data_IF_853326229673
#
_entry.id   IF_853326229673
#
_cell.length_a   1.000
_cell.length_b   1.000
_cell.length_c   1.000
_cell.angle_alpha   90.00
_cell.angle_beta   90.00
_cell.angle_gamma   90.00
#
_symmetry.space_group_name_H-M   'P 1'
#
loop_
_entity.id
_entity.type
_entity.pdbx_description
1 polymer ?
#
# COMPACT_ATOMS: atom_id res chain seq x y z
N UNK A 1 -20.84 9.61 -14.05
CA UNK A 1 -19.77 9.31 -13.11
C UNK A 1 -18.29 9.58 -13.85
N UNK A 2 -17.51 9.55 -13.11
CA UNK A 2 -16.31 10.08 -13.78
C UNK A 2 -15.75 7.87 -14.23
N UNK A 3 -15.30 7.79 -15.25
CA UNK A 3 -14.46 6.79 -15.45
C UNK A 3 -13.43 6.18 -14.44
N UNK A 4 -13.63 5.42 -13.83
CA UNK A 4 -12.18 5.36 -12.39
C UNK A 4 -11.82 3.58 -12.88
N UNK A 5 -10.34 3.90 -13.36
CA UNK A 5 -9.56 2.58 -14.03
C UNK A 5 -8.40 2.75 -12.89
N UNK A 6 -7.80 1.41 -11.93
CA UNK A 6 -6.93 1.34 -11.18
C UNK A 6 -5.83 0.46 -12.02
N UNK A 7 -5.02 0.90 -12.56
CA UNK A 7 -4.17 -0.26 -12.47
C UNK A 7 -2.85 -0.74 -11.22
N UNK A 8 -3.42 -1.90 -10.94
CA UNK A 8 -2.52 -2.39 -10.19
C UNK A 8 -2.44 -3.64 -9.76
N UNK A 9 -1.87 -4.51 -8.75
CA UNK A 9 -1.66 -5.84 -8.46
C UNK A 9 -1.74 -6.09 -7.11
N UNK A 10 -2.76 -7.22 -7.28
CA UNK A 10 -2.84 -7.56 -5.83
C UNK A 10 -2.60 -8.00 -4.74
N UNK A 11 -0.95 -8.40 -4.79
CA UNK A 11 -0.19 -8.30 -3.57
C UNK A 11 0.32 -7.21 -3.45
N UNK A 12 0.12 -6.16 -4.03
CA UNK A 12 1.14 -4.62 -3.96
C UNK A 12 0.25 -4.08 -2.62
N UNK A 13 0.50 -4.07 -1.32
CA UNK A 13 0.24 -3.17 -0.72
C UNK A 13 -0.30 -2.19 -0.64
N UNK A 14 0.53 -1.22 -1.38
CA UNK A 14 0.00 0.16 -2.29
C UNK A 14 -1.21 0.54 -3.13
N UNK A 15 -0.95 -0.59 -3.68
CA UNK A 15 -3.02 -1.56 -4.56
C UNK A 15 -3.63 -1.55 -3.62
N UNK A 16 -3.71 -2.31 -2.54
CA UNK A 16 -4.06 -2.81 -1.29
C UNK A 16 -5.08 -1.30 -0.81
N UNK A 17 -4.19 -0.53 -0.78
CA UNK A 17 -4.99 0.42 -0.02
C UNK A 17 -5.94 1.40 -0.95
N UNK A 18 -5.65 1.77 -2.23
CA UNK A 18 -6.26 2.15 -3.38
C UNK A 18 -7.69 1.52 -3.59
N UNK A 19 -7.56 0.17 -3.89
CA UNK A 19 -8.64 -0.78 -3.51
C UNK A 19 -10.00 -0.83 -2.60
N UNK A 20 -9.16 -0.74 -1.17
CA UNK A 20 -9.76 -0.39 -0.29
C UNK A 20 -10.79 0.82 0.11
N UNK A 21 -10.11 1.54 -0.21
CA UNK A 21 -10.86 2.99 -0.42
C UNK A 21 -11.66 2.92 -1.26
N UNK A 22 -11.53 2.51 -2.46
CA UNK A 22 -12.63 2.32 -3.87
C UNK A 22 -13.91 1.94 -3.25
N UNK A 23 -13.70 0.73 -2.52
CA UNK A 23 -14.47 -0.41 -1.85
C UNK A 23 -15.44 0.20 -0.94
N UNK A 24 -14.95 0.72 0.30
CA UNK A 24 -14.98 1.46 1.57
C UNK A 24 -15.96 2.70 1.01
N UNK A 25 -15.54 3.38 0.21
CA UNK A 25 -16.67 4.25 -0.21
C UNK A 25 -17.46 4.14 -1.33
N UNK A 26 -17.70 2.77 -2.37
CA UNK A 26 -18.92 2.28 -2.53
C UNK A 26 -18.70 2.80 -4.09
N UNK A 27 -17.47 3.40 -4.66
CA UNK A 27 -17.51 3.64 -6.26
C UNK A 27 -17.30 2.43 -7.12
N UNK A 28 -17.90 2.58 -8.24
CA UNK A 28 -17.50 1.86 -9.17
C UNK A 28 -16.38 2.21 -10.17
N UNK A 29 -15.53 1.31 -10.51
CA UNK A 29 -14.46 1.04 -10.84
C UNK A 29 -13.99 -0.02 -11.50
N UNK A 30 -13.06 0.22 -12.58
CA UNK A 30 -12.46 -1.00 -13.23
C UNK A 30 -10.73 -1.24 -12.53
N UNK A 31 -10.53 -2.69 -12.61
CA UNK A 31 -9.67 -3.39 -12.21
C UNK A 31 -8.44 -3.56 -13.40
N UNK A 32 -7.36 -3.15 -13.81
CA UNK A 32 -6.72 -3.52 -14.58
C UNK A 32 -5.44 -3.68 -13.70
N UNK A 33 -5.06 -5.01 -13.91
CA UNK A 33 -3.61 -6.05 -13.34
C UNK A 33 -2.45 -6.01 -13.91
N UNK A 34 -1.64 -5.63 -13.54
CA UNK A 34 -0.49 -5.18 -13.87
C UNK A 34 0.95 -6.12 -13.22
N UNK A 35 1.17 -7.27 -13.68
CA UNK A 35 2.00 -8.07 -13.38
C UNK A 35 3.14 -7.47 -12.61
N UNK A 36 3.68 -7.09 -11.80
CA UNK A 36 4.71 -6.80 -11.39
C UNK A 36 5.93 -7.77 -10.82
N UNK A 37 5.54 -9.25 -11.62
CA UNK A 37 6.65 -9.91 -10.69
C UNK A 37 7.26 -10.87 -12.11
N UNK A 38 6.26 -11.24 -12.67
CA UNK A 38 6.60 -12.47 -14.00
C UNK A 38 6.98 -11.53 -15.27
N UNK A 39 5.77 -10.81 -15.63
CA UNK A 39 5.49 -9.84 -16.47
C UNK A 39 6.31 -8.71 -16.52
N UNK A 40 6.77 -8.14 -15.72
CA UNK A 40 6.94 -6.97 -15.23
C UNK A 40 6.52 -5.82 -15.90
N UNK A 41 5.23 -5.46 -16.09
CA UNK A 41 4.26 -4.91 -17.08
C UNK A 41 4.52 -3.67 -16.99
N UNK A 42 5.18 -3.71 -15.40
CA UNK A 42 5.27 -1.88 -14.74
C UNK A 42 5.93 -1.06 -15.68
N UNK A 43 7.15 -1.79 -16.63
CA UNK A 43 7.86 -1.24 -17.54
C UNK A 43 7.38 -1.53 -19.04
N UNK A 44 6.60 -1.77 -19.23
CA UNK A 44 6.06 -1.29 -20.63
C UNK A 44 5.70 0.26 -20.95
N UNK A 45 6.58 0.38 -22.30
CA UNK A 45 6.43 1.74 -22.13
C UNK A 45 5.54 2.46 -22.19
N UNK A 46 3.87 2.43 -21.91
CA UNK A 46 2.77 2.59 -22.28
C UNK A 46 2.91 3.30 -20.74
N UNK A 47 3.04 2.14 -19.47
CA UNK A 47 2.77 1.99 -18.32
C UNK A 47 4.04 3.08 -17.78
N UNK A 48 4.72 3.15 -18.42
CA UNK A 48 6.21 4.00 -17.70
C UNK A 48 5.88 5.63 -18.25
N UNK A 49 5.28 5.61 -19.43
CA UNK A 49 4.51 7.33 -19.81
C UNK A 49 3.73 7.35 -18.99
N UNK A 50 2.76 6.74 -18.51
CA UNK A 50 1.70 7.00 -17.22
C UNK A 50 2.11 6.96 -15.81
N UNK A 51 3.10 6.57 -15.33
CA UNK A 51 3.75 6.52 -14.33
C UNK A 51 5.42 6.54 -14.60
N UNK A 52 6.11 7.19 -14.49
CA UNK A 52 7.16 7.27 -14.46
C UNK A 52 8.07 6.50 -13.55
N UNK A 53 7.39 6.38 -12.18
CA UNK A 53 7.73 5.51 -11.17
C UNK A 53 8.19 3.79 -11.29
N UNK A 54 7.50 3.83 -12.62
CA UNK A 54 7.32 2.17 -12.83
C UNK A 54 6.75 1.03 -11.47
N UNK A 55 5.68 1.49 -10.94
CA UNK A 55 5.51 1.05 -9.95
C UNK A 55 3.19 1.41 -9.50
N UNK A 56 3.04 0.19 -8.76
CA UNK A 56 1.73 0.51 -8.42
C UNK A 56 1.16 1.11 -7.67
N UNK A 57 0.12 1.26 -7.40
CA UNK A 57 -1.27 1.66 -8.18
C UNK A 57 -0.90 2.83 -8.95
N UNK A 58 -1.55 2.85 -10.23
CA UNK A 58 -1.88 3.88 -10.54
C UNK A 58 -3.72 4.29 -11.28
N UNK A 59 -4.08 4.83 -10.57
CA UNK A 59 -5.35 5.43 -10.65
C UNK A 59 -5.65 6.40 -11.93
N UNK A 60 -6.23 6.12 -12.67
CA UNK A 60 -6.60 7.18 -14.28
C UNK A 60 -8.41 7.39 -13.53
N UNK A 61 -8.65 8.77 -13.74
CA UNK A 61 -9.86 9.18 -13.64
C UNK A 61 -10.72 10.40 -14.46
N UNK A 62 -10.70 10.36 -15.44
CA UNK A 62 -10.78 10.42 -16.77
C UNK A 62 -9.75 11.02 -17.80
N UNK A 63 -9.00 12.25 -17.75
CA UNK A 63 -7.59 12.60 -18.19
C UNK A 63 -6.57 12.51 -16.86
N UNK A 64 -7.20 12.86 -15.97
CA UNK A 64 -6.47 13.00 -14.84
C UNK A 64 -5.53 11.36 -14.25
N UNK A 65 -4.37 11.37 -13.85
CA UNK A 65 -4.00 10.19 -13.63
C UNK A 65 -2.83 10.58 -12.54
N UNK A 66 -2.89 9.73 -11.19
CA UNK A 66 -2.61 9.61 -10.10
C UNK A 66 -1.86 8.45 -9.30
N UNK A 67 -0.70 8.48 -9.32
CA UNK A 67 0.44 7.61 -8.43
C UNK A 67 1.26 7.11 -7.84
N UNK A 68 0.50 7.93 -6.55
CA UNK A 68 1.20 7.71 -5.40
C UNK A 68 -0.66 7.32 -4.35
N UNK A 69 -0.46 6.39 -4.01
CA UNK A 69 -1.58 5.75 -2.90
C UNK A 69 -2.02 6.46 -1.97
N UNK A 70 -1.07 7.31 -1.19
CA UNK A 70 -1.86 8.53 -0.28
C UNK A 70 -3.00 9.07 -0.57
N UNK A 71 -2.23 9.98 -2.13
CA UNK A 71 -2.86 10.68 -3.00
C UNK A 71 -3.70 9.73 -3.31
N UNK A 72 -4.07 8.86 -4.24
CA UNK A 72 -5.28 7.99 -4.69
C UNK A 72 -6.14 7.96 -3.63
N UNK A 73 -6.46 7.64 -2.74
CA UNK A 73 -6.98 7.53 -1.02
C UNK A 73 -7.73 8.63 -1.11
N UNK A 74 -6.74 10.20 -1.36
CA UNK A 74 -7.27 11.24 -0.88
C UNK A 74 -8.25 11.62 -1.61
N UNK A 75 -7.78 11.41 -2.88
CA UNK A 75 -8.75 12.03 -4.15
C UNK A 75 -9.86 11.00 -4.42
N UNK A 76 -9.72 9.76 -3.91
CA UNK A 76 -11.20 9.04 -3.76
C UNK A 76 -11.80 9.33 -3.07
N UNK A 77 -11.16 9.93 -1.57
CA UNK A 77 -12.34 10.35 -0.76
C UNK A 77 -12.88 11.58 -1.19
N UNK A 78 -12.11 12.44 -1.50
CA UNK A 78 -12.96 14.10 -2.16
C UNK A 78 -13.57 13.72 -3.51
N UNK A 79 -13.80 12.82 -4.01
CA UNK A 79 -14.92 12.08 -5.02
C UNK A 79 -16.66 12.01 -4.97
N UNK A 80 -16.73 12.91 -5.80
CA UNK A 80 -18.45 12.64 -5.48
C UNK A 80 -19.34 11.43 -4.96
N UNK A 81 -20.31 11.50 -4.46
CA UNK A 81 -20.88 10.34 -4.16
C UNK A 81 -20.66 9.11 -3.09
N UNK A 82 -21.09 7.65 -2.83
CA UNK A 82 -20.77 7.26 -2.36
C UNK A 82 -20.46 7.37 -0.56
N UNK A 83 -19.69 6.79 0.54
CA UNK A 83 -19.81 7.05 1.44
C UNK A 83 -18.87 7.91 1.97
N UNK A 84 -18.82 8.97 2.73
CA UNK A 84 -17.56 9.46 3.42
C UNK A 84 -16.59 8.75 3.68
N UNK A 85 -15.61 9.27 3.52
CA UNK A 85 -14.08 8.45 4.54
C UNK A 85 -13.35 9.70 5.26
N UNK A 86 -13.84 11.17 5.20
CA UNK A 86 -13.57 11.95 5.52
C UNK A 86 -14.29 12.42 6.15
N UNK A 87 -14.27 12.92 7.87
CA UNK A 87 -14.78 13.67 9.10
C UNK A 87 -15.20 15.02 8.19
N UNK A 88 -16.14 15.73 8.97
CA UNK A 88 -16.69 17.19 8.74
C UNK A 88 -16.07 18.12 9.47
N UNK A 89 -15.57 17.63 10.36
CA UNK A 89 -14.92 18.79 11.19
C UNK A 89 -13.27 19.06 11.12
N UNK A 90 -12.83 20.07 10.77
CA UNK A 90 -11.17 20.45 10.88
C UNK A 90 -10.45 19.75 12.25
N UNK A 91 -10.30 19.60 12.89
CA UNK A 91 -9.68 19.21 13.79
C UNK A 91 -10.10 17.63 13.65
N UNK A 92 -11.05 16.36 13.46
CA UNK A 92 -10.67 15.42 13.07
C UNK A 92 -9.74 15.27 11.41
N UNK A 93 -10.17 16.48 10.50
CA UNK A 93 -9.79 15.54 9.23
C UNK A 93 -8.14 16.29 9.38
N UNK A 94 -7.80 17.03 10.42
CA UNK A 94 -6.35 16.78 10.86
C UNK A 94 -5.38 15.51 11.51
N UNK A 95 -6.30 15.07 12.19
CA UNK A 95 -6.30 13.52 12.91
C UNK A 95 -5.85 12.17 11.73
N UNK A 96 -6.90 12.62 11.14
CA UNK A 96 -7.19 11.50 10.10
C UNK A 96 -5.63 11.32 8.95
N UNK A 97 -5.55 12.76 8.48
CA UNK A 97 -4.12 12.83 7.83
C UNK A 97 -2.84 12.82 8.84
N UNK A 98 -2.58 12.66 10.08
CA UNK A 98 -1.92 12.25 10.84
C UNK A 98 -1.96 11.23 10.81
N UNK A 99 -2.78 9.74 11.27
CA UNK A 99 -2.74 8.59 11.26
C UNK A 99 -2.49 7.93 9.63
N UNK A 100 -2.83 9.07 8.39
CA UNK A 100 -2.27 8.80 7.08
C UNK A 100 -0.82 8.52 7.23
N UNK A 101 -0.24 9.69 7.43
CA UNK A 101 1.11 10.12 7.58
C UNK A 101 2.00 8.87 8.41
N UNK A 102 1.72 8.78 9.78
CA UNK A 102 1.98 7.78 10.18
C UNK A 102 2.40 6.54 9.67
N UNK A 103 1.03 6.14 8.98
CA UNK A 103 1.25 4.53 8.02
C UNK A 103 1.71 4.41 7.30
N UNK A 104 1.75 5.76 6.47
CA UNK A 104 2.45 5.88 5.10
C UNK A 104 4.35 5.66 5.48
N UNK A 105 4.85 6.02 6.84
CA UNK A 105 6.25 6.22 7.54
C UNK A 105 6.82 5.02 7.69
N UNK A 106 5.76 4.16 7.56
CA UNK A 106 6.29 2.66 7.85
C UNK A 106 6.46 2.25 6.09
N UNK A 107 7.71 1.79 6.00
CA UNK A 107 8.10 1.10 4.92
C UNK A 107 8.33 0.07 4.72
N UNK A 108 6.66 -0.31 4.68
CA UNK A 108 6.16 -2.01 4.42
C UNK A 108 6.79 -2.73 3.26
N UNK A 109 7.26 -2.05 2.50
CA UNK A 109 8.46 -2.34 1.02
C UNK A 109 9.48 -3.35 1.79
N UNK A 110 10.53 -2.29 2.46
CA UNK A 110 11.60 -3.20 3.03
C UNK A 110 11.36 -4.05 3.75
N UNK A 111 10.13 -4.05 4.97
CA UNK A 111 9.74 -4.69 5.61
C UNK A 111 9.51 -6.44 4.96
N UNK A 112 8.75 -6.32 3.63
CA UNK A 112 8.03 -7.16 3.03
C UNK A 112 9.47 -7.75 2.35
N UNK A 113 10.03 -7.77 1.64
CA UNK A 113 11.49 -7.53 1.35
C UNK A 113 12.15 -8.74 2.06
N UNK A 114 12.66 -8.09 3.44
CA UNK A 114 13.59 -8.50 4.24
C UNK A 114 12.73 -9.70 5.05
N UNK A 115 11.89 -10.15 4.92
CA UNK A 115 10.72 -11.12 5.69
C UNK A 115 10.33 -11.56 4.78
N UNK A 116 10.66 -11.82 3.67
CA UNK A 116 10.01 -12.99 2.26
C UNK A 116 10.51 -14.14 2.94
N UNK A 117 9.84 -15.43 2.78
CA UNK A 117 10.07 -16.83 3.40
C UNK A 117 10.98 -17.26 2.26
N UNK A 118 11.46 -16.47 1.11
CA UNK A 118 12.08 -17.14 0.12
C UNK A 118 13.36 -15.59 -0.06
N UNK A 119 14.46 -15.63 0.22
CA UNK A 119 15.45 -14.87 -0.07
C UNK A 119 15.65 -14.75 -1.31
N UNK A 120 15.92 -15.66 -1.81
CA UNK A 120 16.47 -15.97 -3.12
C UNK A 120 15.28 -15.40 -4.05
N UNK A 121 14.01 -16.11 -3.76
CA UNK A 121 12.96 -15.59 -5.06
C UNK A 121 12.73 -13.93 -4.96
N UNK A 122 12.78 -13.50 -3.42
CA UNK A 122 12.62 -11.90 -3.65
C UNK A 122 13.85 -11.24 -4.42
N UNK A 123 14.91 -11.67 -3.88
CA UNK A 123 16.28 -10.98 -4.58
C UNK A 123 15.91 -11.25 -6.03
N UNK A 124 15.84 -12.54 -7.03
CA UNK A 124 15.23 -12.53 -8.29
C UNK A 124 14.64 -11.68 -9.07
N UNK A 125 13.45 -11.17 -8.41
CA UNK A 125 12.88 -10.26 -8.27
C UNK A 125 13.37 -8.86 -8.49
N UNK A 126 13.54 -8.72 -7.83
CA UNK A 126 15.02 -7.28 -7.92
C UNK A 126 15.78 -6.95 -9.37
N UNK A 127 16.44 -8.23 -9.12
CA UNK A 127 17.60 -8.78 -10.25
C UNK A 127 16.59 -8.46 -11.65
N UNK A 128 15.51 -9.42 -11.52
CA UNK A 128 14.92 -9.12 -13.01
C UNK A 128 14.54 -7.76 -13.14
N UNK A 129 13.75 -6.94 -12.14
CA UNK A 129 13.68 -5.59 -12.37
C UNK A 129 14.49 -4.46 -12.99
N UNK A 130 15.57 -4.76 -12.40
CA UNK A 130 16.99 -4.11 -13.12
C UNK A 130 16.97 -4.30 -14.18
N UNK A 131 17.49 -5.63 -14.65
CA UNK A 131 17.73 -5.98 -15.81
C UNK A 131 17.14 -5.53 -16.82
N UNK A 132 15.50 -5.66 -16.52
CA UNK A 132 14.73 -5.31 -17.72
C UNK A 132 14.27 -3.71 -17.76
N UNK A 133 15.07 -2.95 -16.63
CA UNK A 133 14.98 -1.44 -16.63
C UNK A 133 15.95 -0.70 -17.57
N UNK A 134 16.89 -1.82 -17.59
CA UNK A 134 18.38 -1.66 -18.27
C UNK A 134 18.21 -1.63 -19.85
N UNK A 135 17.83 -3.07 -20.05
CA UNK A 135 17.34 -3.50 -21.30
C UNK A 135 16.12 -2.19 -21.88
N UNK A 136 15.20 -2.09 -21.40
CA UNK A 136 13.82 -0.98 -21.78
C UNK A 136 14.94 0.73 -21.74
N UNK A 137 16.01 0.60 -21.14
CA UNK A 137 16.28 2.29 -21.04
C UNK A 137 17.27 2.34 -22.42
N UNK A 138 18.03 1.17 -23.38
CA UNK A 138 18.21 0.88 -24.70
C UNK A 138 17.55 0.77 -25.65
N UNK A 139 16.56 -0.27 -25.08
CA UNK A 139 15.39 -0.11 -26.52
C UNK A 139 14.46 0.81 -27.12
N UNK A 140 14.49 1.97 -25.74
CA UNK A 140 13.63 3.28 -25.59
C UNK A 140 14.28 4.05 -25.22
N UNK A 141 15.00 5.07 -26.50
CA UNK A 141 15.83 5.62 -26.18
C UNK A 141 15.13 7.27 -25.33
N UNK A 142 14.10 7.50 -25.77
CA UNK A 142 13.04 8.34 -25.14
C UNK A 142 12.81 8.55 -23.83
N UNK A 143 13.17 7.35 -23.45
CA UNK A 143 12.23 7.23 -21.92
C UNK A 143 13.48 6.28 -21.43
N UNK A 144 14.80 6.62 -21.68
CA UNK A 144 15.69 6.04 -20.84
C UNK A 144 16.07 6.59 -19.73
N UNK A 145 15.78 8.10 -19.60
CA UNK A 145 15.99 8.16 -18.33
C UNK A 145 14.95 8.07 -16.76
N UNK A 146 13.66 7.58 -17.42
CA UNK A 146 12.92 6.93 -16.54
C UNK A 146 12.96 5.53 -16.39
N UNK A 147 13.23 4.90 -17.13
CA UNK A 147 14.03 3.30 -16.51
C UNK A 147 15.27 3.40 -15.90
N UNK A 148 16.23 4.30 -16.27
CA UNK A 148 17.18 4.15 -15.41
C UNK A 148 16.44 4.39 -13.82
N UNK A 149 15.97 5.91 -13.51
CA UNK A 149 15.50 5.96 -12.25
C UNK A 149 14.51 5.23 -11.50
N UNK A 150 13.92 4.15 -12.39
CA UNK A 150 13.36 3.32 -11.91
C UNK A 150 14.38 2.17 -11.03
N UNK A 151 15.54 1.78 -12.05
CA UNK A 151 16.36 0.96 -11.69
C UNK A 151 17.15 1.50 -10.32
N UNK A 152 17.56 2.67 -10.30
CA UNK A 152 18.00 3.69 -9.26
C UNK A 152 16.93 2.97 -8.12
N UNK A 153 15.76 3.37 -8.10
CA UNK A 153 14.93 3.09 -7.09
C UNK A 153 14.78 1.37 -7.24
N UNK A 154 14.63 0.60 -7.55
CA UNK A 154 14.98 -0.82 -7.15
C UNK A 154 16.38 -1.01 -6.19
N UNK A 155 17.53 -0.64 -6.93
CA UNK A 155 19.27 -0.88 -6.68
C UNK A 155 18.85 -0.02 -5.16
N UNK A 156 18.20 0.89 -4.98
CA UNK A 156 17.95 1.17 -3.23
C UNK A 156 17.24 0.57 -2.32
N UNK A 157 15.73 -0.30 -2.95
CA UNK A 157 15.80 -1.17 -1.94
C UNK A 157 16.26 -1.98 -2.10
N UNK A 158 17.14 -3.19 -2.49
CA UNK A 158 18.76 -4.08 -1.84
C UNK A 158 19.00 -3.76 -1.06
N UNK A 159 19.67 -2.28 -0.95
CA UNK A 159 20.67 -1.66 -0.13
C UNK A 159 20.04 -1.16 1.41
N UNK A 160 18.57 -1.18 1.52
CA UNK A 160 17.84 -0.83 2.32
C UNK A 160 16.99 -2.08 3.23
N UNK A 161 17.80 -3.48 2.93
CA UNK A 161 17.39 -5.00 3.61
C UNK A 161 18.77 -4.97 4.96
N UNK A 162 19.49 -4.22 5.38
CA UNK A 162 20.20 -4.51 6.32
C UNK A 162 19.44 -4.69 7.40
N UNK A 163 19.80 -5.49 8.08
CA UNK A 163 19.19 -6.06 9.47
C UNK A 163 18.80 -4.28 10.58
N UNK A 164 19.80 -3.57 10.74
CA UNK A 164 19.56 -2.23 11.19
C UNK A 164 18.58 -1.42 10.57
N UNK A 165 18.49 -1.05 9.32
CA UNK A 165 17.20 -0.36 8.79
C UNK A 165 16.12 -1.31 9.38
N UNK A 166 15.95 -2.91 8.95
CA UNK A 166 14.64 -3.21 9.06
C UNK A 166 14.57 -3.03 10.90
N UNK A 167 15.68 -2.97 11.79
CA UNK A 167 15.14 -2.99 13.30
C UNK A 167 14.69 -1.53 13.38
N UNK A 168 15.02 -0.49 12.66
CA UNK A 168 14.71 0.95 12.63
C UNK A 168 13.38 0.93 11.88
N UNK A 169 12.40 0.00 10.77
CA UNK A 169 11.68 0.48 10.56
C UNK A 169 10.15 -0.08 11.33
N UNK A 170 10.66 -1.42 11.98
CA UNK A 170 10.09 -2.12 12.88
C UNK A 170 9.86 -1.42 14.44
N UNK A 171 10.67 -1.08 14.98
CA UNK A 171 11.12 0.22 15.81
C UNK A 171 10.06 1.21 15.64
N UNK A 172 9.91 2.02 14.50
CA UNK A 172 9.20 2.90 14.27
C UNK A 172 7.60 2.35 14.10
N UNK A 173 7.03 1.54 13.56
CA UNK A 173 6.12 0.66 13.43
C UNK A 173 5.52 0.22 14.90
N UNK A 174 6.39 0.10 15.49
CA UNK A 174 5.78 -0.56 17.43
C UNK A 174 5.38 0.88 17.79
N UNK A 175 6.15 1.79 17.88
CA UNK A 175 5.60 3.03 18.04
C UNK A 175 4.12 3.76 17.79
N UNK A 176 4.37 3.30 16.46
CA UNK A 176 2.87 3.61 15.87
C UNK A 176 1.78 2.83 16.48
N UNK A 177 2.17 1.74 16.57
CA UNK A 177 0.94 0.44 17.08
C UNK A 177 0.53 0.91 18.59
N UNK A 178 1.45 1.07 19.37
CA UNK A 178 1.53 1.55 20.60
C UNK A 178 0.67 2.83 20.96
N UNK A 179 0.53 3.59 19.91
CA UNK A 179 -0.19 4.86 19.78
C UNK A 179 -1.02 4.42 19.26
N UNK A 180 -1.80 3.56 18.34
CA UNK A 180 -3.25 3.18 18.34
C UNK A 180 -3.58 2.31 18.85
N UNK A 181 -2.88 1.57 19.68
CA UNK A 181 -3.41 1.05 20.86
C UNK A 181 -4.17 1.68 21.64
N UNK A 182 -3.73 2.68 22.35
CA UNK A 182 -4.01 3.59 23.26
C UNK A 182 -5.27 4.22 22.60
N UNK A 183 -5.43 4.76 20.97
CA UNK A 183 -6.78 5.54 20.25
C UNK A 183 -7.63 4.30 20.43
N UNK A 184 -7.37 3.41 20.23
CA UNK A 184 -8.56 1.84 20.08
C UNK A 184 -9.38 1.80 21.73
N UNK A 185 -8.43 1.93 22.69
CA UNK A 185 -9.04 2.20 24.11
C UNK A 185 -10.33 2.63 24.19
N UNK A 186 -10.44 3.74 23.56
CA UNK A 186 -11.33 4.39 23.91
C UNK A 186 -12.36 4.66 22.32
N UNK A 187 -12.01 4.17 21.49
CA UNK A 187 -12.81 4.33 20.04
C UNK A 187 -12.91 3.14 19.35
N UNK A 188 -14.11 2.95 18.71
CA UNK A 188 -14.83 1.76 17.67
C UNK A 188 -13.20 2.02 16.50
N UNK A 189 -13.09 3.25 16.08
CA UNK A 189 -12.01 3.55 14.83
C UNK A 189 -10.98 4.23 15.33
N UNK A 190 -9.98 4.52 13.87
CA UNK A 190 -9.58 5.58 14.41
C UNK A 190 -9.54 6.65 15.00
N UNK A 191 -10.62 7.17 14.35
CA UNK A 191 -10.81 9.07 14.85
C UNK A 191 -12.66 8.51 15.20
N UNK A 192 -12.67 8.10 16.55
CA UNK A 192 -13.68 8.02 17.29
C UNK A 192 -14.79 7.15 16.53
N UNK A 193 -15.98 7.42 16.05
CA UNK A 193 -17.02 6.55 15.86
C UNK A 193 -17.25 6.51 14.41
N UNK A 194 -16.09 6.86 13.58
CA UNK A 194 -16.27 7.62 12.50
C UNK A 194 -14.94 6.78 11.49
N UNK A 195 -15.52 5.47 10.83
CA UNK A 195 -14.84 4.76 9.32
C UNK A 195 -14.01 5.95 8.87
N UNK A 196 -13.08 5.78 8.38
CA UNK A 196 -12.02 6.89 7.94
C UNK A 196 -11.02 6.71 6.98
N UNK A 197 -10.27 7.27 6.47
CA UNK A 197 -8.65 6.86 5.46
C UNK A 197 -7.75 6.50 6.25
N UNK A 198 -7.55 6.63 7.54
CA UNK A 198 -7.07 6.26 8.29
C UNK A 198 -7.13 4.72 9.10
N UNK A 199 -8.54 4.05 9.00
CA UNK A 199 -8.60 3.13 8.79
C UNK A 199 -8.68 2.00 7.95
N UNK A 200 -8.73 2.83 6.51
CA UNK A 200 -8.21 2.20 5.06
C UNK A 200 -6.32 1.71 5.36
N UNK A 201 -6.05 2.77 5.87
CA UNK A 201 -4.24 3.01 6.11
C UNK A 201 -4.07 1.84 6.34
N UNK A 202 -4.48 2.06 7.97
CA UNK A 202 -4.37 1.00 8.73
C UNK A 202 -4.62 -0.70 8.44
N UNK A 203 -5.88 -0.31 8.25
CA UNK A 203 -6.35 -2.03 7.82
C UNK A 203 -5.30 -3.34 7.09
N UNK A 204 -4.73 -2.36 5.91
CA UNK A 204 -3.62 -2.82 5.03
C UNK A 204 -1.94 -3.12 5.46
N UNK A 205 -1.97 -1.74 6.99
CA UNK A 205 -0.64 -2.26 7.60
C UNK A 205 -0.71 -3.68 8.30
N UNK A 206 -1.81 -3.28 9.36
CA UNK A 206 -2.27 -4.38 10.04
C UNK A 206 -1.85 -6.14 9.38
N UNK A 207 -2.93 -6.05 8.40
CA UNK A 207 -2.76 -7.64 7.21
C UNK A 207 -1.40 -7.39 6.54
N UNK A 208 -0.61 -6.93 7.03
CA UNK A 208 0.91 -7.17 5.74
C UNK A 208 1.67 -7.21 7.32
N UNK A 209 1.73 -6.81 8.78
CA UNK A 209 2.27 -7.43 10.03
C UNK A 209 1.68 -8.92 10.44
N UNK A 210 0.38 -9.05 9.83
CA UNK A 210 -0.07 -10.57 10.40
C UNK A 210 0.77 -11.35 9.35
N UNK A 211 0.85 -11.28 7.81
CA UNK A 211 1.20 -11.84 6.99
C UNK A 211 2.95 -11.97 7.50
N UNK A 212 3.63 -10.80 7.53
CA UNK A 212 5.11 -11.04 8.07
C UNK A 212 5.10 -11.49 9.82
N UNK A 213 3.94 -12.55 10.09
CA UNK A 213 4.18 -12.60 11.50
C UNK A 213 4.55 -12.25 12.95
N UNK A 214 4.39 -10.87 12.57
CA UNK A 214 5.47 -10.01 13.36
C UNK A 214 4.07 -9.73 15.25
N UNK A 215 4.03 -10.55 16.11
CA UNK A 215 2.85 -10.76 16.67
C UNK A 215 2.88 -9.44 17.89
N UNK A 216 4.15 -9.13 18.08
CA UNK A 216 4.74 -7.78 18.72
C UNK A 216 4.01 -6.51 18.39
N UNK A 217 3.36 -6.38 16.74
CA UNK A 217 2.89 -5.48 16.43
C UNK A 217 1.44 -5.77 16.71
N UNK A 218 1.07 -7.26 16.35
CA UNK A 218 -0.35 -7.43 16.53
C UNK A 218 -1.12 -8.16 17.08
N UNK A 219 -0.40 -9.24 18.15
CA UNK A 219 -0.97 -9.64 18.77
C UNK A 219 -1.60 -9.56 19.99
N UNK A 220 -2.68 -10.12 20.77
CA UNK A 220 -3.43 -10.15 21.66
C UNK A 220 -2.79 -9.92 23.21
N UNK A 221 -1.78 -10.20 23.47
CA UNK A 221 -1.00 -10.27 24.47
C UNK A 221 -0.23 -8.57 24.74
N UNK A 222 0.29 -8.46 23.15
CA UNK A 222 0.52 -7.10 23.43
C UNK A 222 0.00 -5.66 23.32
N UNK A 223 -1.22 -5.81 22.36
CA UNK A 223 -1.99 -4.64 21.77
C UNK A 223 -3.38 -5.47 21.53
N UNK A 224 -3.89 -6.00 22.87
CA UNK A 224 -5.58 -6.27 22.68
C UNK A 224 -6.55 -5.49 21.81
N UNK A 225 -6.59 -4.11 22.05
CA UNK A 225 -7.38 -3.48 21.31
C UNK A 225 -7.13 -3.28 19.72
N UNK A 226 -5.53 -3.04 19.69
CA UNK A 226 -5.17 -3.73 18.00
C UNK A 226 -6.18 -4.77 17.78
N UNK A 227 -5.66 -5.47 18.00
CA UNK A 227 -5.90 -7.15 17.77
C UNK A 227 -7.58 -7.48 17.88
N UNK A 228 -7.86 -6.62 18.62
CA UNK A 228 -9.63 -7.10 18.47
C UNK A 228 -10.44 -5.99 17.29
N UNK A 229 -10.14 -4.51 16.71
CA UNK A 229 -10.09 -3.81 15.89
C UNK A 229 -9.73 -4.61 14.85
N UNK A 230 -8.44 -5.32 14.50
CA UNK A 230 -8.27 -6.22 13.11
C UNK A 230 -8.90 -7.24 12.83
N UNK A 231 -9.56 -7.61 13.61
CA UNK A 231 -10.20 -8.74 13.41
C UNK A 231 -11.95 -8.42 12.93
N UNK A 232 -12.58 -6.84 13.85
CA UNK A 232 -12.95 -6.13 13.11
C UNK A 232 -13.24 -5.84 11.91
N UNK A 233 -12.10 -5.17 11.58
CA UNK A 233 -11.72 -4.55 9.67
C UNK A 233 -11.90 -6.05 8.83
N UNK A 234 -11.11 -7.25 9.41
CA UNK A 234 -11.26 -8.56 8.91
C UNK A 234 -12.46 -9.07 8.58
N UNK A 235 -13.61 -8.52 9.13
CA UNK A 235 -14.81 -9.20 9.36
C UNK A 235 -15.67 -8.31 8.52
N UNK A 236 -15.28 -7.12 7.55
CA UNK A 236 -15.91 -6.24 6.95
C UNK A 236 -16.30 -6.77 5.30
N UNK A 237 -17.20 -7.15 4.75
CA UNK A 237 -17.09 -7.43 3.18
C UNK A 237 -16.12 -6.87 2.45
N UNK A 238 -15.98 -5.25 2.86
CA UNK A 238 -14.89 -4.71 1.50
C UNK A 238 -13.46 -4.96 1.69
N UNK A 239 -13.14 -5.79 3.36
CA UNK A 239 -11.93 -6.79 3.31
C UNK A 239 -11.56 -7.70 2.11
N UNK A 240 -12.58 -8.25 2.20
CA UNK A 240 -12.29 -9.70 1.02
C UNK A 240 -12.77 -8.81 -0.57
N UNK A 241 -13.69 -7.63 -0.61
CA UNK A 241 -13.82 -7.82 -2.35
C UNK A 241 -12.37 -6.70 -2.71
N UNK A 242 -11.57 -5.92 -1.79
CA UNK A 242 -10.30 -5.59 -1.99
C UNK A 242 -9.37 -6.14 -2.03
N UNK A 243 -9.50 -7.36 -1.75
CA UNK A 243 -8.49 -8.30 -1.85
C UNK A 243 -7.12 -7.94 -0.96
N UNK A 244 -7.75 -7.38 0.40
CA UNK A 244 -6.69 -7.16 1.07
C UNK A 244 -5.91 -8.59 1.75
N UNK A 245 -5.26 -8.90 0.90
CA UNK A 245 -4.97 -10.82 1.58
C UNK A 245 -3.66 -10.96 2.39
N UNK A 246 -3.50 -11.71 3.23
CA UNK A 246 -2.46 -12.29 3.47
C UNK A 246 -1.82 -13.38 2.79
N UNK A 247 -1.40 -13.51 2.03
CA UNK A 247 -0.30 -14.02 0.98
C UNK A 247 0.68 -13.32 0.24
N UNK A 248 1.47 -14.18 -0.07
CA UNK A 248 2.73 -13.93 -0.97
C UNK A 248 2.73 -14.04 -1.81
N UNK A 249 2.97 -13.50 -2.81
CA UNK A 249 3.31 -13.33 -4.75
C UNK A 249 4.05 -14.52 -5.20
N UNK A 250 4.76 -15.34 -4.31
CA UNK A 250 5.15 -17.12 -5.00
C UNK A 250 4.22 -18.67 -3.89
N UNK A 251 3.55 -17.68 -3.66
CA UNK A 251 2.29 -18.90 -2.88
C UNK A 251 2.03 -19.93 -3.80
N UNK A 252 1.62 -19.32 -5.33
CA UNK A 252 0.78 -20.41 -6.49
C UNK A 252 1.32 -20.38 -7.42
#
# INVERSE_FOLDING_TARGET
MADLTLYNNVYSVCSMKARLSLEEKGLQWTSHEIDIVKGLDQFQPWYIEMNARAVVPTLKSGDKVITNSAQIIRFVSDLPGGKSLMPTSDGARRTVNEWIDRGDSVNLQTLSYANHPSFEQSEAILNARIARAFEYSEKYPKLADRYLDAARRVLSYKQRESKEEVDKIEKTALRHVDSLEKQLAASEYIVGDFYSLADVIWTVLLARFDLLKKPQLIGVEAHPHVAAYYERMKARPTFASANVQNSWWFTK
#
